data_IF_095973699098
#
_entry.id   IF_095973699098
#
_cell.length_a   1.000
_cell.length_b   1.000
_cell.length_c   1.000
_cell.angle_alpha   90.00
_cell.angle_beta   90.00
_cell.angle_gamma   90.00
#
_symmetry.space_group_name_H-M   'P 1'
#
loop_
_entity.id
_entity.type
_entity.pdbx_description
1 polymer ?
#
# COMPACT_ATOMS: atom_id res chain seq x y z
N UNK A 1 37.17 -19.65 2.13
CA UNK A 1 36.10 -19.28 2.94
C UNK A 1 35.17 -17.64 2.31
N UNK A 2 36.18 -16.93 1.89
CA UNK A 2 35.47 -16.02 1.00
C UNK A 2 34.81 -16.30 0.12
N UNK A 3 34.47 -17.47 -0.57
CA UNK A 3 33.76 -17.96 -1.97
C UNK A 3 32.42 -17.95 -1.28
N UNK A 4 32.10 -18.40 -0.26
CA UNK A 4 30.61 -19.14 0.45
C UNK A 4 30.40 -17.48 0.76
N UNK A 5 31.39 -16.46 1.51
CA UNK A 5 30.43 -15.75 1.61
C UNK A 5 29.93 -14.55 0.99
N UNK A 6 30.28 -14.48 -0.55
CA UNK A 6 30.25 -14.10 -1.70
C UNK A 6 28.69 -14.48 -2.03
N UNK A 7 28.92 -15.84 -2.26
CA UNK A 7 27.68 -16.48 -2.71
C UNK A 7 26.41 -15.79 -1.77
N UNK A 8 26.71 -15.71 -0.29
CA UNK A 8 25.49 -15.49 0.64
C UNK A 8 25.31 -13.99 0.72
N UNK A 9 26.21 -13.20 -0.33
CA UNK A 9 25.98 -11.56 -0.35
C UNK A 9 25.34 -11.65 -1.36
N UNK A 10 25.32 -12.33 -2.32
CA UNK A 10 24.73 -12.65 -3.61
C UNK A 10 23.57 -12.59 -3.16
N UNK A 11 22.87 -13.87 -2.44
CA UNK A 11 21.59 -14.47 -3.15
C UNK A 11 21.17 -13.34 -1.94
N UNK A 12 21.49 -12.72 -0.91
CA UNK A 12 20.80 -11.36 -0.26
C UNK A 12 20.37 -10.55 -1.53
N UNK A 13 21.12 -10.15 -2.05
CA UNK A 13 20.93 -9.08 -3.02
C UNK A 13 19.56 -9.44 -3.70
N UNK A 14 19.90 -10.53 -4.59
CA UNK A 14 19.04 -11.23 -5.73
C UNK A 14 17.71 -11.26 -4.96
N UNK A 15 17.41 -11.50 -3.30
CA UNK A 15 16.24 -11.31 -2.61
C UNK A 15 15.53 -10.05 -2.34
N UNK A 16 16.77 -8.89 -1.90
CA UNK A 16 16.09 -7.67 -1.87
C UNK A 16 15.74 -7.27 -3.19
N UNK A 17 16.40 -7.95 -4.62
CA UNK A 17 16.12 -7.22 -6.10
C UNK A 17 14.59 -8.21 -6.35
N UNK A 18 14.57 -9.14 -5.87
CA UNK A 18 13.14 -10.12 -5.93
C UNK A 18 11.87 -9.35 -5.49
N UNK A 19 12.23 -9.06 -4.00
CA UNK A 19 10.78 -8.16 -3.41
C UNK A 19 10.62 -7.01 -3.64
N UNK A 20 11.63 -6.15 -4.39
CA UNK A 20 11.30 -4.65 -4.67
C UNK A 20 10.44 -4.58 -6.32
N UNK A 21 11.30 -5.88 -7.10
CA UNK A 21 10.19 -6.54 -8.43
C UNK A 21 8.57 -6.94 -8.09
N UNK A 22 8.84 -7.77 -7.04
CA UNK A 22 6.96 -8.13 -6.72
C UNK A 22 6.47 -7.36 -5.94
N UNK A 23 7.38 -6.23 -5.38
CA UNK A 23 6.34 -5.13 -4.73
C UNK A 23 5.36 -4.33 -5.86
N UNK A 24 6.70 -4.19 -6.98
CA UNK A 24 6.59 -3.55 -8.39
C UNK A 24 5.02 -4.24 -9.00
N UNK A 25 5.44 -5.33 -9.22
CA UNK A 25 4.19 -5.78 -10.09
C UNK A 25 2.65 -5.82 -9.40
N UNK A 26 2.94 -6.15 -8.10
CA UNK A 26 1.43 -6.35 -7.67
C UNK A 26 0.92 -4.21 -7.71
N UNK A 27 1.77 -3.62 -7.15
CA UNK A 27 1.48 -2.11 -7.69
C UNK A 27 0.68 -2.07 -8.75
N UNK A 28 1.88 -2.09 -10.05
CA UNK A 28 1.01 -2.15 -11.67
C UNK A 28 -0.51 -3.23 -11.58
N UNK A 29 -0.36 -4.11 -10.91
CA UNK A 29 -1.75 -4.95 -11.13
C UNK A 29 -2.85 -4.30 -10.26
N UNK A 30 -2.71 -3.57 -9.13
CA UNK A 30 -3.85 -3.00 -8.55
C UNK A 30 -3.94 -1.72 -9.37
N UNK A 31 -2.99 -0.64 -9.93
CA UNK A 31 -3.07 0.60 -10.80
C UNK A 31 -3.81 0.00 -11.92
N UNK A 32 -3.71 -1.00 -12.70
CA UNK A 32 -4.51 -1.35 -14.01
C UNK A 32 -5.96 -1.75 -13.38
N UNK A 33 -6.28 -2.16 -12.16
CA UNK A 33 -7.39 -2.54 -11.64
C UNK A 33 -8.29 -1.34 -11.55
N UNK A 34 -7.78 -0.27 -10.68
CA UNK A 34 -8.05 1.08 -10.81
C UNK A 34 -8.60 1.97 -12.31
N UNK A 35 -7.77 1.84 -12.31
CA UNK A 35 -7.49 2.04 -14.42
C UNK A 35 -8.36 1.98 -15.12
N UNK A 36 -8.84 0.45 -15.14
CA UNK A 36 -9.85 0.01 -15.50
C UNK A 36 -11.31 0.60 -15.13
N UNK A 37 -11.24 0.46 -13.99
CA UNK A 37 -12.41 0.96 -13.11
C UNK A 37 -13.08 2.40 -13.75
N UNK A 38 -11.76 3.70 -13.74
CA UNK A 38 -12.20 4.72 -14.15
C UNK A 38 -12.40 4.71 -15.85
N UNK A 39 -11.72 3.68 -16.53
CA UNK A 39 -12.45 3.85 -18.01
C UNK A 39 -13.59 3.68 -18.25
N UNK A 40 -14.44 2.64 -17.28
CA UNK A 40 -15.34 1.95 -17.47
C UNK A 40 -16.80 2.92 -16.39
N UNK A 41 -16.37 4.04 -16.43
CA UNK A 41 -17.70 5.08 -15.59
C UNK A 41 -18.61 5.42 -16.54
N UNK A 42 -19.62 4.37 -15.91
CA UNK A 42 -20.75 4.94 -16.85
C UNK A 42 -21.42 6.59 -16.36
N UNK A 43 -21.43 7.32 -15.14
CA UNK A 43 -21.25 8.35 -15.02
C UNK A 43 -20.03 9.48 -15.46
N UNK A 44 -20.87 10.51 -15.87
CA UNK A 44 -19.98 11.45 -16.09
C UNK A 44 -20.12 12.57 -15.16
N UNK A 45 -21.16 12.78 -14.53
CA UNK A 45 -21.13 13.80 -12.99
C UNK A 45 -22.47 12.70 -12.16
N UNK A 46 -21.99 12.93 -10.86
CA UNK A 46 -22.64 12.47 -9.87
C UNK A 46 -22.69 13.72 -8.77
N UNK A 47 -24.05 14.09 -8.45
CA UNK A 47 -24.09 15.37 -7.57
C UNK A 47 -23.85 14.69 -6.01
N UNK A 48 -24.95 13.69 -5.72
CA UNK A 48 -24.99 13.62 -4.70
C UNK A 48 -24.16 12.93 -4.38
N UNK A 49 -23.83 12.75 -2.30
CA UNK A 49 -22.91 12.22 -2.04
C UNK A 49 -23.31 10.57 -2.01
N UNK A 50 -22.65 10.08 -2.51
CA UNK A 50 -22.47 8.44 -2.71
C UNK A 50 -22.86 7.67 -0.90
N UNK A 51 -23.61 6.74 -1.12
CA UNK A 51 -23.88 5.76 0.37
C UNK A 51 -23.06 6.51 1.57
N UNK A 52 -23.07 7.22 2.07
CA UNK A 52 -22.61 7.43 3.39
C UNK A 52 -21.35 6.47 3.90
N UNK A 53 -20.06 6.34 3.37
CA UNK A 53 -19.32 4.90 4.05
C UNK A 53 -17.96 5.74 4.75
N UNK A 54 -18.52 6.98 4.98
CA UNK A 54 -17.34 7.64 5.43
C UNK A 54 -15.79 7.93 4.70
N UNK A 55 -15.11 9.29 5.09
CA UNK A 55 -14.13 9.36 3.69
C UNK A 55 -12.71 8.38 3.80
N UNK A 56 -12.54 7.81 5.29
CA UNK A 56 -11.26 6.83 5.58
C UNK A 56 -12.01 5.52 4.47
N UNK A 57 -13.02 4.84 3.98
CA UNK A 57 -13.29 4.01 2.83
C UNK A 57 -13.13 4.03 1.91
N UNK A 58 -13.61 6.02 1.32
CA UNK A 58 -13.18 6.35 -0.09
C UNK A 58 -11.73 6.32 -0.36
N UNK A 59 -11.24 6.84 0.71
CA UNK A 59 -9.40 6.92 0.09
C UNK A 59 -8.94 6.04 0.24
N UNK A 60 -9.07 4.71 0.85
CA UNK A 60 -8.60 3.44 1.02
C UNK A 60 -8.97 2.79 -0.74
N UNK A 61 -9.99 2.95 -1.21
CA UNK A 61 -10.92 2.10 -1.88
C UNK A 61 -10.22 3.16 -3.68
N UNK A 62 -9.70 4.12 -3.61
CA UNK A 62 -9.04 5.11 -4.29
C UNK A 62 -7.73 4.40 -5.14
N UNK A 63 -6.76 4.10 -4.06
CA UNK A 63 -5.47 3.51 -4.46
C UNK A 63 -5.13 2.47 -3.21
N UNK A 64 -5.64 2.08 -2.11
CA UNK A 64 -4.69 1.48 -1.03
C UNK A 64 -4.03 1.78 -0.42
N UNK A 65 -3.58 3.61 -0.22
CA UNK A 65 -3.09 3.96 0.32
C UNK A 65 -3.54 5.03 1.31
N UNK A 66 -3.38 5.04 2.28
CA UNK A 66 -3.85 6.09 3.07
C UNK A 66 -2.52 7.50 3.15
N UNK A 67 -3.15 8.36 3.09
CA UNK A 67 -2.14 9.66 3.66
C UNK A 67 -2.18 10.90 4.11
N UNK A 68 -1.64 11.56 4.64
CA UNK A 68 -1.90 12.75 5.89
C UNK A 68 -3.38 13.24 4.96
N UNK A 69 -3.44 13.84 3.52
CA UNK A 69 -4.09 14.31 3.12
C UNK A 69 -5.74 13.59 3.41
N UNK A 70 -5.68 12.07 3.30
CA UNK A 70 -7.45 11.69 3.59
C UNK A 70 -7.77 11.49 4.73
N UNK A 71 -6.95 12.06 5.44
CA UNK A 71 -7.05 11.96 7.18
C UNK A 71 -7.59 13.11 7.55
N UNK A 72 -6.44 14.37 6.53
CA UNK A 72 -7.22 15.52 7.08
C UNK A 72 -8.92 15.61 6.52
N UNK A 73 -9.23 15.35 5.42
CA UNK A 73 -10.50 15.12 4.48
C UNK A 73 -11.59 14.42 5.84
N UNK A 74 -10.80 12.76 6.27
CA UNK A 74 -11.63 12.71 7.43
C UNK A 74 -12.25 13.46 8.71
N UNK A 75 -11.03 14.40 8.57
CA UNK A 75 -11.32 15.45 9.97
C UNK A 75 -12.80 16.75 9.63
N UNK A 76 -12.85 16.70 8.41
CA UNK A 76 -13.27 17.80 7.62
C UNK A 76 -14.85 17.23 7.40
N UNK A 77 -15.03 16.16 7.01
CA UNK A 77 -16.36 15.41 7.01
C UNK A 77 -16.30 15.51 8.39
N UNK A 78 -15.85 14.85 9.19
CA UNK A 78 -16.52 14.64 10.99
C UNK A 78 -16.77 16.26 11.41
N UNK A 79 -15.93 17.11 11.03
CA UNK A 79 -16.05 18.56 11.17
C UNK A 79 -18.09 18.95 10.49
N UNK A 80 -17.92 18.66 9.16
CA UNK A 80 -19.69 18.84 8.84
C UNK A 80 -20.28 18.28 9.23
N UNK A 81 -20.61 16.68 9.46
CA UNK A 81 -20.91 15.79 10.32
C UNK A 81 -21.68 16.42 11.79
N UNK A 82 -20.72 17.17 12.08
CA UNK A 82 -20.98 18.17 13.70
C UNK A 82 -20.63 17.42 14.52
N UNK A 83 -19.46 16.54 14.51
CA UNK A 83 -19.04 15.43 15.66
C UNK A 83 -17.92 16.64 16.41
N UNK A 84 -17.38 17.22 15.45
CA UNK A 84 -16.03 18.22 16.15
C UNK A 84 -16.35 19.96 15.21
N UNK A 85 -15.56 20.87 15.76
CA UNK A 85 -15.13 22.21 15.79
C UNK A 85 -14.26 22.04 15.45
N UNK A 86 -13.72 22.60 14.41
CA UNK A 86 -12.59 23.55 13.18
C UNK A 86 -12.39 24.50 13.59
N UNK A 87 -11.44 24.85 14.50
CA UNK A 87 -11.42 26.64 14.95
C UNK A 87 -9.92 26.83 14.25
N UNK A 88 -10.13 28.10 13.14
CA UNK A 88 -8.68 29.03 12.41
C UNK A 88 -8.53 30.10 13.57
N UNK A 89 -7.29 29.68 14.48
CA UNK A 89 -6.71 30.79 15.32
C UNK A 89 -5.79 31.35 14.58
N UNK A 90 -5.38 32.27 14.23
CA UNK A 90 -4.73 32.96 13.51
C UNK A 90 -3.26 32.35 12.59
N UNK A 91 -2.65 31.44 13.34
CA UNK A 91 -1.48 30.41 13.04
C UNK A 91 -1.78 28.64 13.27
N UNK A 92 -3.13 28.88 14.04
CA UNK A 92 -3.22 27.32 14.30
C UNK A 92 -5.13 26.57 14.45
N UNK A 93 -4.99 25.23 13.98
CA UNK A 93 -6.08 24.62 13.68
C UNK A 93 -6.36 24.46 15.11
N UNK A 94 -7.35 24.72 15.98
CA UNK A 94 -7.67 23.72 17.24
C UNK A 94 -9.29 23.02 17.05
N UNK A 95 -9.12 21.81 17.61
CA UNK A 95 -9.73 20.89 16.84
C UNK A 95 -10.83 21.02 18.69
N UNK A 96 -12.10 20.82 18.81
CA UNK A 96 -12.96 20.90 19.75
C UNK A 96 -13.81 19.82 19.15
N UNK A 97 -13.84 18.42 20.36
CA UNK A 97 -14.67 17.90 20.06
C UNK A 97 -16.48 18.00 20.37
N UNK A 98 -17.24 17.88 20.06
CA UNK A 98 -19.00 18.32 20.48
C UNK A 98 -19.07 17.05 21.16
N UNK A 99 -20.35 17.45 22.01
CA UNK A 99 -20.69 16.35 22.86
C UNK A 99 -21.95 15.31 21.96
N UNK A 100 -22.16 15.51 20.54
CA UNK A 100 -22.86 14.48 19.89
C UNK A 100 -22.65 12.97 19.93
N UNK A 101 -24.04 12.41 19.69
CA UNK A 101 -24.01 10.95 19.77
C UNK A 101 -23.31 9.84 18.77
N UNK A 102 -22.67 9.58 19.07
CA UNK A 102 -21.44 8.58 18.39
C UNK A 102 -21.93 7.37 17.71
N UNK A 103 -23.05 6.74 18.37
CA UNK A 103 -23.50 5.28 17.93
C UNK A 103 -23.14 5.14 16.03
N UNK A 104 -24.34 6.06 15.87
CA UNK A 104 -24.20 6.22 14.44
C UNK A 104 -22.80 6.07 13.58
N UNK A 105 -21.73 6.00 14.03
CA UNK A 105 -20.21 6.46 13.20
C UNK A 105 -19.56 4.87 12.83
N UNK A 106 -19.03 4.89 11.74
CA UNK A 106 -18.24 3.70 11.24
C UNK A 106 -17.22 3.79 12.78
N UNK A 107 -16.88 2.54 12.44
CA UNK A 107 -15.59 2.17 13.18
C UNK A 107 -14.50 2.86 13.37
N UNK A 108 -14.01 3.38 11.64
CA UNK A 108 -12.34 4.21 11.20
C UNK A 108 -12.89 5.30 11.54
N UNK A 109 -13.97 6.15 11.97
CA UNK A 109 -14.43 7.52 12.35
C UNK A 109 -14.54 7.68 13.88
N UNK A 110 -14.76 6.57 14.27
CA UNK A 110 -15.22 6.19 16.11
C UNK A 110 -13.43 6.10 16.49
N UNK A 111 -12.53 5.63 15.33
CA UNK A 111 -11.31 5.54 15.97
C UNK A 111 -10.33 6.70 15.91
N UNK A 112 -11.20 7.87 15.04
CA UNK A 112 -10.10 9.05 15.06
C UNK A 112 -10.96 10.05 16.26
N UNK A 113 -12.32 10.04 16.28
CA UNK A 113 -12.57 10.46 17.71
C UNK A 113 -12.10 10.04 18.73
N UNK A 114 -12.09 8.51 19.12
CA UNK A 114 -11.74 8.54 20.90
C UNK A 114 -9.55 8.81 20.63
N UNK A 115 -8.97 9.12 19.35
CA UNK A 115 -7.79 9.20 19.18
C UNK A 115 -7.24 10.97 19.72
N UNK A 116 -8.69 11.55 18.92
CA UNK A 116 -8.13 12.84 19.37
C UNK A 116 -8.74 13.31 21.27
N UNK A 117 -9.84 12.47 21.43
CA UNK A 117 -10.08 12.82 23.03
C UNK A 117 -9.04 12.21 23.73
N UNK A 118 -7.68 11.02 23.48
CA UNK A 118 -6.91 10.75 24.42
C UNK A 118 -5.34 11.78 24.07
N UNK A 119 -5.65 12.44 23.29
CA UNK A 119 -4.19 12.07 22.21
C UNK A 119 -4.27 14.02 21.77
N UNK A 120 -3.79 14.87 22.44
CA UNK A 120 -3.29 16.39 21.64
C UNK A 120 -2.52 16.89 20.43
N UNK A 121 -1.77 15.39 20.43
CA UNK A 121 -0.38 15.94 19.44
C UNK A 121 -0.93 14.84 17.87
N UNK A 122 -1.89 15.29 16.73
CA UNK A 122 -2.41 15.00 15.30
C UNK A 122 -1.08 14.35 15.14
N UNK A 123 0.30 15.03 15.28
CA UNK A 123 1.44 14.37 14.10
C UNK A 123 1.86 12.76 15.21
N UNK A 124 1.24 12.28 15.66
CA UNK A 124 1.46 10.95 16.77
C UNK A 124 0.52 9.52 15.51
N UNK A 125 -0.68 10.40 15.09
CA UNK A 125 -2.06 9.45 14.53
C UNK A 125 -1.43 8.11 13.81
N UNK A 126 -1.85 7.50 14.24
CA UNK A 126 -1.30 6.22 13.92
C UNK A 126 -2.18 5.43 12.81
N UNK A 127 -1.52 5.82 11.06
CA UNK A 127 -2.10 5.17 10.02
C UNK A 127 -2.90 4.08 9.84
N UNK A 128 -1.24 3.02 10.27
CA UNK A 128 -1.74 2.02 10.28
C UNK A 128 -3.00 1.19 10.85
N UNK A 129 -3.16 1.86 12.09
CA UNK A 129 -4.23 1.10 13.00
C UNK A 129 -5.34 1.96 12.07
N UNK A 130 -5.52 3.24 12.19
CA UNK A 130 -6.80 3.68 11.57
C UNK A 130 -7.35 2.80 10.27
N UNK A 131 -6.12 2.77 9.20
CA UNK A 131 -6.47 1.50 8.48
C UNK A 131 -6.99 0.17 8.47
N UNK A 132 -6.86 -0.30 9.72
CA UNK A 132 -7.31 -1.45 10.27
C UNK A 132 -8.85 -1.80 10.24
N UNK A 133 -9.46 -0.31 10.88
CA UNK A 133 -10.73 0.07 11.26
C UNK A 133 -11.52 0.16 9.61
N UNK A 134 -10.95 0.86 8.90
CA UNK A 134 -11.18 1.19 7.64
C UNK A 134 -11.50 0.06 6.62
N UNK A 135 -10.61 -0.90 7.04
CA UNK A 135 -10.86 -2.58 6.13
C UNK A 135 -11.85 -3.54 6.86
N UNK A 136 -11.99 -3.14 8.18
CA UNK A 136 -13.52 -3.38 8.90
C UNK A 136 -14.61 -2.93 8.56
N UNK A 137 -14.31 -1.88 8.54
CA UNK A 137 -16.02 -1.10 7.96
C UNK A 137 -16.47 -1.60 6.31
N UNK A 138 -14.95 -1.77 5.33
CA UNK A 138 -15.48 -1.82 4.14
C UNK A 138 -16.33 -4.03 4.33
N UNK A 139 -16.15 -4.38 5.19
CA UNK A 139 -16.18 -5.51 4.92
C UNK A 139 -17.47 -6.02 5.85
N UNK A 140 -17.91 -5.23 6.56
CA UNK A 140 -19.32 -5.15 7.29
C UNK A 140 -20.10 -4.28 6.56
N UNK A 141 -19.77 -3.29 5.67
CA UNK A 141 -20.62 -2.55 4.79
C UNK A 141 -20.95 -3.30 3.03
N UNK A 142 -19.69 -4.70 3.43
CA UNK A 142 -20.07 -5.68 2.38
C UNK A 142 -19.35 -4.80 0.79
N UNK A 143 -18.95 -3.95 1.09
CA UNK A 143 -18.69 -2.84 -0.22
C UNK A 143 -17.13 -3.74 -1.39
N UNK A 144 -16.58 -4.01 -0.52
CA UNK A 144 -15.16 -5.15 -0.70
C UNK A 144 -14.80 -6.32 -0.11
N UNK A 145 -14.24 -7.48 -0.45
CA UNK A 145 -13.83 -8.87 -0.18
C UNK A 145 -12.35 -8.73 0.25
N UNK A 146 -11.92 -9.76 1.22
CA UNK A 146 -10.38 -10.04 0.80
C UNK A 146 -10.07 -11.14 -0.22
N UNK A 147 -8.99 -10.30 -1.24
CA UNK A 147 -8.91 -11.65 -2.10
C UNK A 147 -8.57 -13.18 -1.51
N UNK A 148 -9.16 -13.88 -2.01
CA UNK A 148 -9.14 -15.33 -1.77
C UNK A 148 -7.74 -15.65 -1.96
N UNK A 149 -7.04 -16.86 -1.16
CA UNK A 149 -5.98 -17.08 -1.24
C UNK A 149 -5.82 -18.13 -2.35
N UNK A 150 -6.74 -19.03 -3.04
CA UNK A 150 -7.15 -19.49 -3.94
C UNK A 150 -6.39 -18.99 -5.42
N UNK A 151 -6.88 -17.89 -5.14
CA UNK A 151 -6.54 -16.66 -6.69
C UNK A 151 -5.01 -16.44 -6.50
N UNK A 152 -4.14 -16.75 -5.35
CA UNK A 152 -2.89 -16.14 -5.12
C UNK A 152 -2.15 -17.93 -4.97
N UNK A 153 -2.15 -18.59 -5.67
CA UNK A 153 -1.38 -20.35 -5.66
C UNK A 153 -0.86 -20.60 -4.79
N UNK A 154 -1.22 -20.64 -3.66
CA UNK A 154 -0.40 -21.43 -2.23
C UNK A 154 0.05 -22.89 -2.72
N UNK A 155 -0.75 -23.46 -3.63
CA UNK A 155 0.22 -24.79 -4.02
C UNK A 155 1.24 -24.67 -4.64
N UNK A 156 1.70 -23.94 -5.40
CA UNK A 156 2.87 -23.49 -6.52
C UNK A 156 4.01 -23.04 -5.10
N UNK A 157 3.73 -22.17 -4.28
CA UNK A 157 4.28 -21.24 -3.08
C UNK A 157 4.92 -22.49 -2.22
N UNK A 158 3.89 -23.84 -1.91
CA UNK A 158 4.46 -25.03 -0.85
C UNK A 158 5.29 -25.86 -1.80
N UNK A 159 4.80 -26.36 -3.16
CA UNK A 159 5.74 -27.18 -4.00
C UNK A 159 7.71 -26.54 -4.30
N UNK A 160 7.60 -25.32 -4.68
CA UNK A 160 8.83 -24.39 -4.84
C UNK A 160 9.65 -24.77 -3.85
N UNK A 161 9.35 -24.24 -2.10
CA UNK A 161 9.55 -24.10 -1.22
C UNK A 161 10.21 -25.67 -0.94
N UNK A 162 9.41 -26.91 -0.97
CA UNK A 162 9.52 -28.14 -1.09
C UNK A 162 10.92 -28.74 -1.97
N UNK A 163 10.74 -28.29 -3.30
CA UNK A 163 12.15 -28.65 -4.14
C UNK A 163 13.23 -27.62 -3.97
N UNK A 164 13.55 -26.70 -3.13
CA UNK A 164 14.53 -25.88 -2.53
C UNK A 164 14.74 -25.98 -1.46
N UNK A 165 13.84 -26.99 -0.70
CA UNK A 165 14.68 -27.76 0.36
C UNK A 165 15.35 -29.26 0.13
N UNK A 166 14.79 -29.83 -0.15
CA UNK A 166 15.34 -30.73 -1.53
C UNK A 166 17.04 -30.68 -1.97
N UNK A 167 16.90 -29.87 -3.25
CA UNK A 167 18.13 -29.16 -3.74
C UNK A 167 19.49 -29.02 -2.76
N UNK A 168 18.77 -28.23 -1.28
CA UNK A 168 19.96 -28.09 -1.12
C UNK A 168 20.30 -28.87 0.16
N UNK A 169 19.19 -29.77 0.47
CA UNK A 169 20.28 -30.84 1.06
C UNK A 169 20.74 -31.74 0.58
N UNK A 170 20.80 -32.19 -0.61
CA UNK A 170 21.61 -32.57 -1.59
C UNK A 170 22.75 -32.09 -1.76
N UNK A 171 23.33 -30.83 -1.47
CA UNK A 171 24.36 -29.75 -1.93
C UNK A 171 25.14 -30.16 -0.75
N UNK A 172 24.31 -30.07 0.46
CA UNK A 172 25.01 -30.07 1.97
C UNK A 172 25.44 -31.51 1.80
N UNK A 173 25.01 -32.68 1.79
CA UNK A 173 25.55 -33.86 1.64
C UNK A 173 27.33 -34.06 0.54
N UNK A 174 26.75 -33.51 -0.41
CA UNK A 174 27.83 -33.31 -1.28
C UNK A 174 28.94 -32.41 -0.84
N UNK A 175 29.08 -31.63 -0.39
CA UNK A 175 29.77 -30.58 0.80
C UNK A 175 30.74 -31.47 1.50
N UNK A 176 30.15 -32.37 2.39
CA UNK A 176 30.45 -32.42 3.75
C UNK A 176 31.15 -34.03 3.19
N UNK A 177 31.00 -34.68 2.06
CA UNK A 177 31.40 -35.52 1.54
C UNK A 177 32.77 -35.31 0.80
N UNK A 178 32.66 -34.05 0.48
CA UNK A 178 34.01 -34.01 -0.37
C UNK A 178 35.52 -33.65 0.59
N UNK A 179 34.59 -32.85 2.34
CA UNK A 179 35.69 -32.48 3.11
C UNK A 179 36.32 -33.31 4.16
N UNK A 180 35.23 -34.78 3.95
CA UNK A 180 35.57 -35.89 4.74
C UNK A 180 36.51 -36.52 3.55
N UNK A 181 36.73 -36.55 2.39
CA UNK A 181 37.66 -37.16 1.39
C UNK A 181 39.04 -36.89 0.93
N UNK A 182 39.18 -35.50 1.60
CA UNK A 182 40.22 -34.55 0.97
C UNK A 182 41.12 -35.20 1.61
N UNK A 183 42.98 -35.75 1.16
CA UNK A 183 43.83 -36.04 1.84
C UNK A 183 43.64 -37.77 1.95
N UNK A 184 42.97 -38.82 2.05
CA UNK A 184 42.96 -39.98 2.23
C UNK A 184 43.53 -40.81 1.44
N UNK A 185 44.29 -41.89 1.34
CA UNK A 185 44.91 -42.41 0.16
C UNK A 185 43.92 -43.00 -0.84
N UNK A 186 44.44 -43.31 -2.01
CA UNK A 186 43.60 -43.60 -3.09
C UNK A 186 43.98 -45.61 -3.22
N UNK A 187 41.95 -45.82 -2.78
CA UNK A 187 41.97 -47.07 -2.60
C UNK A 187 40.95 -47.60 -3.76
N UNK A 188 40.55 -49.03 -4.40
CA UNK A 188 39.72 -49.03 -5.13
C UNK A 188 38.03 -48.74 -4.72
N UNK A 189 37.45 -48.39 -3.43
CA UNK A 189 36.70 -47.61 -3.22
C UNK A 189 36.80 -45.87 -3.42
N UNK A 190 38.11 -45.70 -3.04
CA UNK A 190 37.99 -44.05 -3.41
C UNK A 190 37.89 -43.93 -4.64
N UNK A 191 37.74 -44.62 -5.75
CA UNK A 191 37.53 -44.43 -7.47
C UNK A 191 36.61 -44.46 -7.67
N UNK A 192 35.94 -45.60 -7.47
CA UNK A 192 34.79 -46.02 -7.46
C UNK A 192 33.61 -44.59 -6.92
N UNK A 193 33.79 -43.99 -5.66
CA UNK A 193 33.33 -42.95 -5.09
C UNK A 193 33.50 -41.78 -6.10
N UNK A 194 34.73 -41.71 -6.72
CA UNK A 194 35.26 -40.76 -7.53
C UNK A 194 34.53 -40.68 -8.89
N UNK A 195 34.26 -41.87 -9.62
CA UNK A 195 33.66 -41.75 -10.27
C UNK A 195 32.06 -41.63 -10.02
N UNK A 196 31.29 -41.81 -9.35
CA UNK A 196 30.28 -41.47 -8.89
C UNK A 196 29.87 -39.46 -8.66
N UNK A 197 30.82 -38.77 -7.92
CA UNK A 197 30.60 -37.80 -7.42
C UNK A 197 31.38 -36.72 -8.42
N UNK A 198 32.45 -36.91 -9.35
CA UNK A 198 32.86 -36.23 -10.47
C UNK A 198 31.44 -35.59 -11.26
N UNK A 199 30.61 -36.21 -11.71
CA UNK A 199 29.59 -35.78 -12.60
C UNK A 199 28.55 -34.79 -11.25
N UNK A 200 28.93 -34.96 -10.36
CA UNK A 200 27.71 -34.36 -9.25
C UNK A 200 28.45 -33.03 -8.89
N UNK A 201 29.81 -33.18 -8.90
CA UNK A 201 30.73 -32.28 -8.79
C UNK A 201 30.64 -31.24 -10.15
N UNK A 202 30.54 -31.54 -11.29
CA UNK A 202 30.62 -31.05 -12.25
C UNK A 202 29.40 -30.15 -12.39
N UNK A 203 28.39 -30.74 -11.80
CA UNK A 203 27.12 -30.03 -12.18
C UNK A 203 26.71 -28.81 -11.14
N UNK A 204 27.45 -28.66 -9.72
CA UNK A 204 27.94 -27.79 -8.82
C UNK A 204 27.59 -26.40 -9.32
N UNK A 205 28.20 -25.58 -10.33
CA UNK A 205 27.67 -24.47 -10.94
C UNK A 205 26.54 -24.49 -11.57
N UNK A 206 25.70 -25.09 -11.65
CA UNK A 206 24.53 -25.30 -12.32
C UNK A 206 23.77 -25.55 -11.26
N UNK A 207 23.78 -26.11 -10.37
CA UNK A 207 22.53 -25.91 -9.41
C UNK A 207 22.71 -25.08 -8.37
N UNK A 208 23.69 -24.24 -8.06
CA UNK A 208 24.41 -22.94 -7.74
C UNK A 208 23.19 -22.13 -8.60
N UNK A 209 23.51 -21.63 -9.94
CA UNK A 209 23.00 -20.82 -10.60
C UNK A 209 21.42 -20.74 -10.08
N UNK A 210 21.00 -22.07 -10.66
CA UNK A 210 19.41 -22.37 -10.33
C UNK A 210 18.99 -22.31 -9.07
N UNK A 211 19.72 -22.29 -7.85
CA UNK A 211 19.11 -22.15 -6.23
C UNK A 211 19.14 -20.54 -6.28
N UNK A 212 20.57 -19.95 -7.33
CA UNK A 212 19.81 -18.22 -6.99
C UNK A 212 19.47 -17.83 -7.49
N UNK A 213 19.15 -18.30 -9.27
CA UNK A 213 17.64 -17.61 -10.03
C UNK A 213 16.44 -18.32 -9.29
N UNK A 214 16.07 -19.41 -8.20
CA UNK A 214 15.18 -19.43 -7.17
C UNK A 214 14.81 -18.57 -6.08
N UNK A 215 15.66 -18.21 -5.26
CA UNK A 215 15.86 -16.95 -4.52
C UNK A 215 15.29 -15.97 -4.96
N UNK A 216 15.69 -15.45 -6.05
CA UNK A 216 15.06 -14.27 -7.08
C UNK A 216 13.42 -14.13 -6.94
N UNK A 217 13.01 -15.50 -7.40
CA UNK A 217 11.38 -15.82 -7.93
C UNK A 217 10.82 -15.93 -6.85
N UNK A 218 11.43 -16.46 -6.14
CA UNK A 218 10.89 -16.78 -4.73
C UNK A 218 10.38 -15.49 -3.87
N UNK A 219 11.85 -14.81 -3.57
CA UNK A 219 10.91 -13.11 -2.96
C UNK A 219 10.82 -12.45 -3.64
N UNK A 220 10.18 -12.30 -4.85
CA UNK A 220 9.57 -11.83 -6.04
C UNK A 220 7.92 -12.30 -5.89
N UNK A 221 7.76 -13.26 -5.91
CA UNK A 221 6.33 -14.00 -5.87
C UNK A 221 5.64 -13.57 -4.60
N UNK A 222 6.78 -14.04 -3.15
CA UNK A 222 6.54 -13.87 -1.91
C UNK A 222 5.75 -11.94 -1.20
N UNK A 223 6.58 -10.93 -2.26
CA UNK A 223 7.02 -10.05 -2.04
C UNK A 223 5.44 -9.19 -2.51
N UNK A 224 4.96 -9.90 -3.90
CA UNK A 224 3.91 -9.38 -5.02
C UNK A 224 2.58 -10.13 -4.06
N UNK A 225 2.89 -11.46 -3.56
CA UNK A 225 1.84 -12.15 -2.79
C UNK A 225 1.32 -11.26 -1.05
N UNK A 226 2.21 -10.92 -0.80
CA UNK A 226 2.13 -10.73 0.48
C UNK A 226 1.37 -8.89 0.20
N UNK A 227 1.35 -8.15 -0.72
CA UNK A 227 0.64 -6.91 -1.20
C UNK A 227 0.21 -6.70 -1.60
N UNK A 228 -0.87 -8.11 -2.40
CA UNK A 228 -1.77 -8.09 -3.32
C UNK A 228 -2.63 -8.80 -1.74
N UNK A 229 -2.52 -9.28 -0.86
CA UNK A 229 -3.37 -9.62 0.33
C UNK A 229 -3.36 -8.94 1.20
N UNK A 230 -2.98 -8.04 1.69
CA UNK A 230 -3.03 -6.08 2.13
C UNK A 230 -4.46 -5.78 1.17
N UNK A 231 -4.31 -5.75 -0.01
CA UNK A 231 -5.60 -5.48 -1.04
C UNK A 231 -7.11 -6.06 -1.17
N UNK A 232 -7.75 -5.37 -1.15
CA UNK A 232 -8.93 -5.83 -1.70
C UNK A 232 -9.19 -6.33 -2.53
N UNK A 233 -9.93 -7.12 -3.00
CA UNK A 233 -10.66 -7.75 -4.40
C UNK A 233 -11.87 -6.54 -4.91
N UNK A 234 -11.76 -5.89 -6.15
CA UNK A 234 -12.71 -4.82 -6.68
C UNK A 234 -14.02 -6.20 -6.79
N UNK A 235 -14.48 -5.98 -6.05
CA UNK A 235 -16.38 -6.71 -6.24
C UNK A 235 -17.39 -5.26 -7.54
N UNK A 236 -18.12 -5.82 -8.27
CA UNK A 236 -19.15 -4.81 -8.78
C UNK A 236 -19.32 -3.68 -7.76
N UNK A 237 -19.54 -4.16 -6.77
CA UNK A 237 -20.22 -2.57 -5.98
C UNK A 237 -18.83 -1.74 -5.57
N UNK A 238 -17.81 -2.58 -5.04
CA UNK A 238 -16.06 -1.88 -4.95
C UNK A 238 -16.17 -0.97 -6.56
N UNK A 239 -16.85 -0.99 -7.49
CA UNK A 239 -16.17 -0.62 -8.99
C UNK A 239 -17.37 0.10 -9.14
N UNK A 240 -18.75 0.50 -8.58
CA UNK A 240 -19.46 1.67 -8.95
C UNK A 240 -19.33 2.76 -7.74
N UNK A 241 -18.58 2.02 -6.63
CA UNK A 241 -18.93 3.14 -5.30
C UNK A 241 -17.31 4.23 -5.62
N UNK A 242 -16.53 3.50 -6.63
CA UNK A 242 -15.22 4.09 -7.27
C UNK A 242 -15.59 4.69 -8.08
N UNK A 243 -16.37 4.75 -9.01
CA UNK A 243 -16.98 5.10 -10.40
C UNK A 243 -17.80 6.40 -9.89
N UNK A 244 -18.75 6.56 -9.05
CA UNK A 244 -19.35 7.47 -8.39
C UNK A 244 -18.74 8.62 -7.89
N UNK A 245 -17.38 7.90 -6.75
CA UNK A 245 -16.73 9.01 -6.14
C UNK A 245 -15.89 9.98 -7.68
N UNK A 246 -15.58 9.23 -8.29
CA UNK A 246 -15.10 10.02 -9.61
C UNK A 246 -15.79 10.72 -10.16
N UNK A 247 -17.20 10.25 -10.56
CA UNK A 247 -18.24 11.18 -11.06
C UNK A 247 -18.61 12.47 -10.54
N UNK A 248 -18.61 12.09 -8.57
CA UNK A 248 -18.53 13.60 -8.33
C UNK A 248 -17.47 14.28 -7.65
N UNK A 249 -16.07 13.52 -8.07
CA UNK A 249 -15.15 14.41 -8.55
C UNK A 249 -15.15 15.15 -9.90
N UNK A 250 -15.84 15.13 -10.71
CA UNK A 250 -16.05 15.78 -11.87
C UNK A 250 -17.22 17.03 -11.94
N UNK A 251 -18.15 16.29 -10.80
CA UNK A 251 -19.17 17.10 -10.77
C UNK A 251 -18.51 18.57 -10.42
N UNK A 252 -18.03 18.21 -8.46
CA UNK A 252 -17.37 18.84 -7.78
C UNK A 252 -16.38 20.07 -8.84
N UNK A 253 -15.42 19.44 -9.65
CA UNK A 253 -14.60 20.19 -10.53
C UNK A 253 -15.25 21.68 -11.73
N UNK A 254 -16.18 20.84 -12.35
CA UNK A 254 -17.26 21.57 -13.33
C UNK A 254 -18.13 22.53 -12.86
N UNK A 255 -18.95 21.87 -11.67
CA UNK A 255 -19.52 22.64 -11.02
C UNK A 255 -19.80 23.81 -9.99
N UNK A 256 -18.65 23.46 -8.79
CA UNK A 256 -18.48 24.05 -7.76
C UNK A 256 -17.54 25.46 -8.37
N UNK A 257 -18.27 26.38 -8.16
CA UNK A 257 -17.86 28.02 -8.26
C UNK A 257 -16.87 27.88 -6.65
N UNK A 258 -15.97 26.54 -5.73
CA UNK A 258 -15.64 26.90 -4.31
C UNK A 258 -14.22 27.55 -5.05
N UNK A 259 -13.99 28.28 -5.62
CA UNK A 259 -13.01 29.14 -6.00
C UNK A 259 -13.15 30.13 -5.79
N UNK A 260 -14.20 30.74 -5.99
CA UNK A 260 -14.67 32.27 -5.61
C UNK A 260 -15.82 32.51 -4.28
N UNK A 261 -15.91 31.19 -3.85
CA UNK A 261 -16.76 31.53 -2.46
C UNK A 261 -15.94 31.70 -1.18
N UNK A 262 -16.46 32.42 -0.02
CA UNK A 262 -15.99 32.72 1.22
C UNK A 262 -16.14 31.43 2.43
N UNK A 263 -15.87 31.24 3.11
CA UNK A 263 -15.93 30.30 4.24
C UNK A 263 -17.19 30.39 4.78
N UNK A 264 -18.02 31.46 5.54
CA UNK A 264 -19.00 31.67 5.79
C UNK A 264 -20.30 31.30 4.71
N UNK A 265 -19.94 31.18 3.36
CA UNK A 265 -21.02 30.54 2.48
C UNK A 265 -20.20 29.08 2.04
N UNK A 266 -20.19 28.54 2.43
CA UNK A 266 -19.34 27.25 2.80
C UNK A 266 -20.67 26.01 3.51
N UNK A 267 -21.25 26.80 3.87
CA UNK A 267 -22.02 25.67 5.42
C UNK A 267 -23.45 24.87 4.64
N UNK A 268 -23.41 25.20 3.47
CA UNK A 268 -24.35 24.74 2.50
C UNK A 268 -23.14 23.01 1.48
N UNK A 269 -21.85 23.25 1.60
CA UNK A 269 -21.32 22.75 0.87
C UNK A 269 -20.15 21.52 1.76
N UNK A 270 -20.34 21.91 3.19
CA UNK A 270 -18.81 21.00 3.92
C UNK A 270 -18.85 19.74 4.06
N UNK A 271 -19.56 19.12 3.40
CA UNK A 271 -19.56 17.64 2.56
C UNK A 271 -18.49 17.52 1.17
N UNK A 272 -18.87 18.31 0.65
CA UNK A 272 -18.30 18.03 -0.55
C UNK A 272 -16.79 18.80 -0.94
N UNK A 273 -16.61 20.03 0.42
CA UNK A 273 -15.06 20.04 0.59
C UNK A 273 -14.14 18.77 1.10
N UNK A 274 -14.86 17.59 2.16
CA UNK A 274 -14.16 16.85 2.55
C UNK A 274 -13.19 15.69 0.85
N UNK A 275 -15.01 15.51 0.16
CA UNK A 275 -14.25 14.84 -1.28
C UNK A 275 -13.50 15.54 -2.07
N UNK A 276 -13.22 16.69 -2.37
CA UNK A 276 -12.29 17.43 -3.02
C UNK A 276 -11.18 17.62 -2.50
N UNK A 277 -10.98 17.55 -1.41
CA UNK A 277 -9.62 17.15 -0.39
C UNK A 277 -8.91 16.04 -0.38
N UNK A 278 -10.34 15.01 -0.61
CA UNK A 278 -10.13 13.08 -0.84
C UNK A 278 -9.44 13.25 -2.40
N UNK A 279 -10.07 13.84 -3.27
CA UNK A 279 -9.95 13.85 -4.96
C UNK A 279 -8.54 14.91 -4.91
N UNK A 280 -7.72 15.52 -4.65
CA UNK A 280 -6.72 16.46 -4.39
C UNK A 280 -7.33 17.53 -5.41
N UNK A 281 -8.63 17.97 -5.66
CA UNK A 281 -9.13 19.09 -6.50
C UNK A 281 -8.80 20.22 -5.97
N UNK A 282 -7.51 20.25 -5.14
CA UNK A 282 -7.52 21.64 -4.13
C UNK A 282 -6.40 22.35 -4.76
N UNK A 283 -5.56 21.96 -5.70
CA UNK A 283 -4.40 22.90 -6.17
C UNK A 283 -5.60 23.85 -7.34
N UNK A 284 -6.63 23.28 -8.21
CA UNK A 284 -7.47 23.68 -8.92
C UNK A 284 -8.43 24.79 -8.66
N UNK A 285 -8.90 24.19 -7.09
CA UNK A 285 -9.80 25.12 -6.04
C UNK A 285 -8.82 26.10 -5.75
N UNK A 286 -8.95 27.35 -6.09
CA UNK A 286 -7.74 28.31 -5.53
C UNK A 286 -7.97 28.80 -4.04
N UNK A 287 -8.54 28.10 -3.17
CA UNK A 287 -9.25 27.97 -1.77
C UNK A 287 -7.47 28.98 -1.17
N UNK A 288 -7.79 30.03 -0.99
CA UNK A 288 -6.60 31.04 0.57
C UNK A 288 -6.56 30.25 1.44
N UNK A 289 -7.20 28.87 1.72
CA UNK A 289 -6.65 28.02 2.72
C UNK A 289 -5.49 27.79 2.57
N UNK A 290 -5.06 27.47 1.48
CA UNK A 290 -3.01 27.06 1.48
C UNK A 290 -2.59 27.94 2.54
N UNK A 291 -2.58 29.08 2.40
CA UNK A 291 -2.00 30.01 3.00
C UNK A 291 -2.76 29.92 4.91
N UNK A 292 -3.83 29.91 5.43
CA UNK A 292 -3.91 29.20 6.48
C UNK A 292 -3.17 28.31 6.95
N UNK A 293 -3.44 27.19 6.41
CA UNK A 293 -2.18 26.13 6.74
C UNK A 293 -0.62 25.57 6.73
N UNK A 294 0.17 27.50 6.41
CA UNK A 294 1.09 27.72 6.54
C UNK A 294 2.08 27.71 7.55
N UNK A 295 1.21 26.49 8.85
CA UNK A 295 1.89 27.02 10.13
C UNK A 295 3.44 25.75 9.88
N UNK A 296 4.01 26.75 10.77
CA UNK A 296 5.73 25.30 10.93
C UNK A 296 5.51 24.16 11.14
N UNK A 297 3.93 23.69 11.71
CA UNK A 297 3.80 22.60 12.19
C UNK A 297 3.14 21.38 11.23
N UNK A 298 2.62 21.86 10.39
CA UNK A 298 2.25 21.10 9.54
C UNK A 298 2.55 21.55 7.99
N UNK A 299 4.08 21.59 7.43
CA UNK A 299 4.79 21.42 6.70
C UNK A 299 4.44 20.93 5.39
N UNK A 300 4.11 20.22 4.50
CA UNK A 300 4.37 19.20 3.54
C UNK A 300 5.89 19.83 2.93
N UNK A 301 6.64 18.63 2.96
CA UNK A 301 7.82 19.38 2.24
C UNK A 301 7.70 19.22 0.82
N UNK A 302 7.63 20.05 0.06
CA UNK A 302 6.96 20.14 -1.04
C UNK A 302 8.52 20.12 -1.83
N UNK A 303 9.64 20.03 -0.97
CA UNK A 303 11.08 19.63 -1.90
C UNK A 303 10.84 18.03 -2.33
N UNK A 304 9.99 17.64 -2.19
CA UNK A 304 10.05 16.58 -3.23
C UNK A 304 9.35 16.25 -4.66
N UNK A 305 8.94 17.17 -4.77
CA UNK A 305 8.35 17.62 -6.21
C UNK A 305 8.82 18.23 -7.15
N UNK A 306 10.36 19.36 -6.90
CA UNK A 306 11.10 19.99 -7.68
C UNK A 306 12.28 19.38 -7.53
N UNK A 307 12.94 18.31 -7.42
CA UNK A 307 14.07 17.43 -8.04
C UNK A 307 13.93 16.42 -9.00
N UNK A 308 12.81 16.06 -10.00
CA UNK A 308 12.66 15.77 -10.74
C UNK A 308 12.31 16.83 -12.36
N UNK A 309 12.95 18.27 -11.86
CA UNK A 309 12.49 18.87 -13.59
C UNK A 309 14.54 19.47 -13.30
N UNK A 310 15.31 19.11 -12.46
CA UNK A 310 17.21 19.55 -12.87
C UNK A 310 17.70 17.96 -13.07
N UNK A 311 17.34 16.89 -13.20
CA UNK A 311 17.90 15.60 -13.63
C UNK A 311 17.78 15.87 -15.35
N UNK A 312 17.26 16.34 -16.19
CA UNK A 312 17.49 17.03 -17.70
C UNK A 312 17.85 17.78 -18.21
N UNK A 313 18.55 18.57 -17.58
CA UNK A 313 19.86 19.67 -18.10
C UNK A 313 21.11 19.12 -17.39
N UNK A 314 21.76 18.27 -17.57
CA UNK A 314 22.85 18.54 -17.10
C UNK A 314 23.55 16.71 -17.85
#
# INVERSE_FOLDING_TARGET
MDVVILIIILAIILSLIGDILGKFRASRKLKKEIKKVKLENPYLYFRDIPNDYGIGVYAFLLDYKLNKRDFKAALIDLSAKGYLKLLATNNSLRIELTSKDNTNLLKNEKYILNWLNENSNIKKFKISEWKKYIIEDILDLKIGEKRKMKELDDDKYTKLHKVLTITSLFLITAVLFIIVYIGKPIDVFSIIIFLVLVPIISFFPVYLIIGLIMVLFSSFDIASYYKLSKSLKYTEKTKDVIRTIYALGAFIKDFSLFADRNINEIIIWERYFSYAYLLGLNDSLDLKYSKIYNNEHFKIDITTLNNSNELLKN
#
